data_IF_869179339004
#
_entry.id   IF_869179339004
#
_cell.length_a   1.000
_cell.length_b   1.000
_cell.length_c   1.000
_cell.angle_alpha   90.00
_cell.angle_beta   90.00
_cell.angle_gamma   90.00
#
_symmetry.space_group_name_H-M   'P 1'
#
loop_
_entity.id
_entity.type
_entity.pdbx_description
1 polymer ?
#
# COMPACT_ATOMS: atom_id res chain seq x y z
N UNK A 1 -21.00 -3.48 -4.12
CA UNK A 1 -21.73 -4.48 -2.93
C UNK A 1 -21.62 -5.92 -4.13
N UNK A 2 -21.41 -6.97 -3.59
CA UNK A 2 -21.03 -8.35 -4.83
C UNK A 2 -22.02 -8.89 -5.29
N UNK A 3 -22.72 -9.21 -6.19
CA UNK A 3 -23.46 -9.95 -6.53
C UNK A 3 -23.69 -11.43 -6.09
N UNK A 4 -25.16 -11.82 -5.84
CA UNK A 4 -25.06 -13.30 -5.86
C UNK A 4 -23.95 -14.53 -7.21
N UNK A 5 -23.95 -14.06 -7.66
CA UNK A 5 -23.25 -14.26 -9.21
C UNK A 5 -22.10 -14.38 -8.67
N UNK A 6 -21.20 -13.28 -8.23
CA UNK A 6 -19.98 -12.76 -7.71
C UNK A 6 -19.41 -13.65 -6.09
N UNK A 7 -20.78 -14.17 -5.33
CA UNK A 7 -20.55 -14.34 -4.29
C UNK A 7 -20.58 -16.45 -4.39
N UNK A 8 -21.13 -16.56 -5.37
CA UNK A 8 -21.19 -17.83 -5.99
C UNK A 8 -19.70 -18.54 -6.73
N UNK A 9 -19.35 -17.45 -7.24
CA UNK A 9 -18.10 -18.16 -8.09
C UNK A 9 -17.08 -17.61 -6.76
N UNK A 10 -17.00 -16.99 -5.89
CA UNK A 10 -16.14 -17.20 -4.77
C UNK A 10 -16.09 -18.59 -4.01
N UNK A 11 -17.45 -18.53 -3.93
CA UNK A 11 -17.63 -20.01 -2.98
C UNK A 11 -17.07 -21.26 -3.52
N UNK A 12 -17.35 -21.26 -5.42
CA UNK A 12 -17.12 -22.87 -6.13
C UNK A 12 -15.52 -22.23 -6.31
N UNK A 13 -14.72 -21.22 -5.96
CA UNK A 13 -13.40 -22.08 -6.19
C UNK A 13 -12.36 -22.49 -5.10
N UNK A 14 -11.34 -22.83 -5.40
CA UNK A 14 -10.32 -23.58 -5.18
C UNK A 14 -9.47 -22.86 -3.98
N UNK A 15 -9.15 -21.90 -4.21
CA UNK A 15 -8.48 -20.54 -3.68
C UNK A 15 -9.17 -18.80 -3.68
N UNK A 16 -9.08 -18.22 -2.78
CA UNK A 16 -9.39 -17.30 -3.08
C UNK A 16 -8.62 -16.16 -2.00
N UNK A 17 -7.70 -15.36 -2.75
CA UNK A 17 -7.01 -14.54 -2.53
C UNK A 17 -7.16 -13.06 -2.76
N UNK A 18 -6.90 -12.51 -1.49
CA UNK A 18 -7.75 -11.17 -0.60
C UNK A 18 -6.73 -9.83 0.03
N UNK A 19 -6.86 -9.12 -0.16
CA UNK A 19 -5.86 -8.21 0.43
C UNK A 19 -6.24 -8.15 2.01
N UNK A 20 -7.31 -8.50 2.37
CA UNK A 20 -7.72 -8.95 3.62
C UNK A 20 -8.10 -7.28 4.30
N UNK A 21 -7.81 -6.90 6.06
CA UNK A 21 -8.51 -6.06 6.34
C UNK A 21 -10.09 -5.15 5.92
N UNK A 22 -10.04 -4.35 6.09
CA UNK A 22 -11.52 -4.09 6.03
C UNK A 22 -11.55 -3.85 3.98
N UNK A 23 -10.54 -3.50 3.66
CA UNK A 23 -10.74 -3.45 1.96
C UNK A 23 -11.76 -3.98 1.33
N UNK A 24 -11.23 -5.65 0.92
CA UNK A 24 -11.87 -6.67 0.47
C UNK A 24 -13.23 -7.55 1.58
N UNK A 25 -13.40 -6.99 2.33
CA UNK A 25 -13.97 -7.01 3.91
C UNK A 25 -15.38 -8.17 2.76
N UNK A 26 -15.86 -7.50 2.11
CA UNK A 26 -17.63 -7.14 1.43
C UNK A 26 -17.08 -9.31 0.73
N UNK A 27 -15.92 -9.35 0.13
CA UNK A 27 -16.10 -10.62 -0.32
C UNK A 27 -15.90 -11.80 0.40
N UNK A 28 -14.99 -11.52 1.46
CA UNK A 28 -14.30 -12.51 1.89
C UNK A 28 -15.25 -13.04 3.02
N UNK A 29 -16.27 -12.32 4.16
CA UNK A 29 -17.09 -12.30 4.66
C UNK A 29 -18.62 -13.09 4.22
N UNK A 30 -18.43 -13.08 3.18
CA UNK A 30 -20.00 -13.72 1.77
C UNK A 30 -19.28 -14.89 1.86
N UNK A 31 -18.25 -15.60 1.98
CA UNK A 31 -17.76 -17.02 1.81
C UNK A 31 -18.02 -17.83 3.04
N UNK A 32 -18.54 -19.03 2.61
CA UNK A 32 -18.71 -20.54 3.49
C UNK A 32 -17.90 -21.15 3.88
N UNK A 33 -16.67 -20.97 3.14
CA UNK A 33 -15.50 -21.57 3.32
C UNK A 33 -14.10 -20.98 3.42
N UNK A 34 -13.75 -20.13 4.62
CA UNK A 34 -12.23 -19.31 4.74
C UNK A 34 -11.26 -20.24 4.97
N UNK A 35 -11.13 -21.31 5.18
CA UNK A 35 -10.01 -22.47 5.32
C UNK A 35 -9.00 -22.16 3.38
N UNK A 36 -9.44 -21.84 2.53
CA UNK A 36 -8.97 -21.43 1.33
C UNK A 36 -8.64 -20.28 1.11
N UNK A 37 -8.58 -19.06 2.16
CA UNK A 37 -8.31 -17.50 1.75
C UNK A 37 -6.88 -17.54 2.24
N UNK A 38 -5.95 -17.14 1.23
CA UNK A 38 -4.75 -16.29 1.04
C UNK A 38 -5.42 -14.89 1.35
N UNK A 39 -4.66 -14.34 2.55
CA UNK A 39 -4.45 -12.67 3.08
C UNK A 39 -3.36 -12.20 3.16
N UNK A 40 -3.37 -10.97 2.78
CA UNK A 40 -2.03 -10.57 3.02
C UNK A 40 -2.29 -9.46 4.59
N UNK A 41 -3.59 -9.22 4.35
CA UNK A 41 -3.54 -8.76 6.15
C UNK A 41 -4.50 -9.38 6.72
N UNK A 42 -4.87 -9.76 8.10
CA UNK A 42 -5.73 -10.50 8.43
C UNK A 42 -7.49 -10.07 8.35
N UNK A 43 -8.03 -11.52 8.20
CA UNK A 43 -9.20 -11.02 8.45
C UNK A 43 -10.04 -10.37 9.27
N UNK A 44 -10.22 -9.35 9.01
CA UNK A 44 -11.08 -8.61 10.45
C UNK A 44 -12.40 -7.79 9.65
N UNK A 45 -13.52 -7.43 10.66
CA UNK A 45 -14.67 -6.82 10.74
C UNK A 45 -14.24 -5.28 9.70
N UNK A 46 -13.99 -4.52 9.19
CA UNK A 46 -13.86 -2.46 9.26
C UNK A 46 -14.31 -2.31 10.40
N UNK A 47 -12.94 -1.53 10.80
CA UNK A 47 -13.36 -0.44 11.94
C UNK A 47 -12.43 -1.36 13.06
N UNK A 48 -11.86 -2.82 12.86
CA UNK A 48 -11.56 -3.44 14.06
C UNK A 48 -9.65 -3.55 14.11
N UNK A 49 -9.29 -3.30 12.80
CA UNK A 49 -8.18 -2.72 12.87
C UNK A 49 -7.07 -1.90 13.44
N UNK A 50 -7.73 -1.12 14.63
CA UNK A 50 -6.87 -0.47 15.20
C UNK A 50 -6.68 -1.50 16.83
N UNK A 51 -7.72 -2.53 16.02
CA UNK A 51 -7.59 -3.80 17.93
C UNK A 51 -6.31 -5.01 17.33
N UNK A 52 -5.81 -4.83 16.12
CA UNK A 52 -4.90 -5.29 15.94
C UNK A 52 -3.28 -5.55 16.47
N UNK A 53 -2.80 -6.34 17.68
CA UNK A 53 -1.19 -5.77 18.06
C UNK A 53 -0.63 -5.68 17.39
N UNK A 54 -0.41 -5.84 16.65
CA UNK A 54 0.92 -5.80 15.29
C UNK A 54 0.81 -4.61 14.66
N UNK A 55 -0.50 -3.48 14.64
CA UNK A 55 -0.35 -1.68 14.05
C UNK A 55 0.51 -1.15 14.39
N UNK A 56 1.32 -0.54 13.76
CA UNK A 56 2.42 0.00 13.90
C UNK A 56 2.48 1.46 13.39
N UNK A 57 3.57 2.54 13.62
CA UNK A 57 3.82 3.57 13.25
C UNK A 57 4.81 2.97 11.93
N UNK A 58 4.48 4.30 10.56
CA UNK A 58 5.55 4.45 9.71
C UNK A 58 7.09 3.94 10.22
N UNK A 59 7.39 4.92 11.44
CA UNK A 59 8.71 5.33 11.49
C UNK A 59 9.32 3.75 12.39
N UNK A 60 7.95 3.12 12.76
CA UNK A 60 8.03 1.74 13.72
C UNK A 60 8.40 0.83 12.10
N UNK A 61 7.71 0.39 11.51
CA UNK A 61 7.42 -0.03 10.34
C UNK A 61 8.87 -0.14 9.74
N UNK A 62 9.87 1.18 9.42
CA UNK A 62 10.97 1.84 9.04
C UNK A 62 11.87 0.52 9.62
N UNK A 63 11.82 0.78 11.14
CA UNK A 63 12.93 0.30 11.63
C UNK A 63 13.03 -1.15 11.65
N UNK A 64 11.96 -1.91 11.57
CA UNK A 64 11.34 -3.42 11.30
C UNK A 64 12.01 -4.06 9.99
N UNK A 65 11.18 -3.07 8.65
CA UNK A 65 12.16 -3.21 7.50
C UNK A 65 13.79 -3.34 7.03
N UNK A 66 14.32 -2.40 8.21
CA UNK A 66 15.83 -2.43 8.29
C UNK A 66 16.44 -3.93 8.68
N UNK A 67 15.78 -4.24 9.98
CA UNK A 67 16.20 -5.53 10.87
C UNK A 67 15.61 -6.76 9.42
N UNK A 68 14.76 -6.58 9.26
CA UNK A 68 14.02 -7.80 8.46
C UNK A 68 13.19 -7.80 7.70
N UNK A 69 13.34 -7.38 6.65
CA UNK A 69 13.23 -6.98 5.19
C UNK A 69 11.61 -7.97 4.88
N UNK A 70 11.35 -9.06 4.86
CA UNK A 70 10.64 -10.22 4.65
C UNK A 70 9.42 -9.91 5.77
N UNK A 71 9.61 -9.10 6.96
CA UNK A 71 8.65 -9.08 7.57
C UNK A 71 7.39 -7.73 6.89
N UNK A 72 6.23 -8.73 6.89
CA UNK A 72 4.71 -7.96 6.14
C UNK A 72 4.73 -6.90 7.75
N UNK A 73 4.24 -5.88 8.08
CA UNK A 73 3.82 -4.94 8.96
C UNK A 73 2.61 -4.05 8.57
N UNK A 74 1.64 -3.79 9.74
CA UNK A 74 0.28 -3.10 9.03
C UNK A 74 0.57 -1.98 9.86
N UNK A 75 0.64 -0.93 8.65
CA UNK A 75 1.45 0.33 9.09
C UNK A 75 -0.17 1.49 9.34
N UNK A 76 -0.22 1.52 10.57
CA UNK A 76 -1.01 2.58 11.28
C UNK A 76 -3.22 1.86 10.83
N UNK A 77 -2.77 0.80 10.14
CA UNK A 77 -4.49 0.73 9.53
C UNK A 77 -4.63 0.72 8.36
N UNK A 78 -3.72 0.75 7.33
CA UNK A 78 -3.71 1.02 6.02
C UNK A 78 -3.94 -0.02 5.29
N UNK A 79 -4.69 0.08 4.34
CA UNK A 79 -5.43 -1.27 3.28
C UNK A 79 -4.57 -1.49 2.28
N UNK A 80 -3.32 -0.39 1.72
CA UNK A 80 -2.69 -0.56 0.43
C UNK A 80 -1.23 -1.34 0.74
N UNK A 81 -1.51 -2.62 1.55
CA UNK A 81 -1.10 -3.59 1.60
C UNK A 81 -0.25 -4.09 -0.04
N UNK A 82 -1.34 -4.13 -0.90
CA UNK A 82 -0.44 -4.88 -2.02
C UNK A 82 0.47 -4.07 -2.60
N UNK A 83 1.05 -2.74 -2.08
CA UNK A 83 2.43 -1.83 -2.36
C UNK A 83 3.33 -2.75 -1.11
N UNK A 84 3.15 -3.62 -0.54
CA UNK A 84 4.15 -3.99 0.23
C UNK A 84 5.16 -5.34 -0.41
N UNK A 85 6.79 -5.03 -0.74
CA UNK A 85 7.44 -6.35 -1.20
C UNK A 85 6.87 -7.39 -0.12
N UNK A 86 7.32 -7.33 0.91
CA UNK A 86 7.11 -8.22 1.95
C UNK A 86 5.53 -9.06 2.17
N UNK A 87 4.86 -8.37 1.65
CA UNK A 87 3.10 -9.27 1.61
C UNK A 87 3.15 -9.91 0.50
N UNK A 88 3.77 -9.30 -0.94
CA UNK A 88 3.72 -9.80 -2.07
C UNK A 88 4.51 -11.20 -2.16
N UNK A 89 4.99 -11.27 -1.15
CA UNK A 89 6.36 -12.55 -1.04
C UNK A 89 5.64 -13.54 -0.80
N UNK A 90 5.09 -13.45 0.51
CA UNK A 90 4.25 -13.89 1.79
C UNK A 90 3.10 -14.72 1.06
N UNK A 91 2.31 -13.74 0.37
CA UNK A 91 1.17 -14.31 -0.56
C UNK A 91 1.43 -15.11 -1.57
N UNK A 92 2.38 -14.87 -2.35
CA UNK A 92 3.17 -15.84 -3.33
C UNK A 92 3.54 -16.98 -3.12
N UNK A 93 3.99 -17.46 -1.33
CA UNK A 93 4.48 -18.33 -1.06
C UNK A 93 2.99 -19.12 -0.50
N UNK A 94 2.00 -18.59 0.09
CA UNK A 94 1.06 -19.27 0.38
C UNK A 94 0.27 -20.05 -0.68
N UNK A 95 0.19 -18.94 -2.06
CA UNK A 95 -0.65 -19.60 -3.26
C UNK A 95 0.19 -20.84 -3.63
N UNK A 96 1.76 -20.83 -3.97
CA UNK A 96 2.40 -21.52 -4.36
C UNK A 96 2.59 -22.87 -3.26
N UNK A 97 2.70 -23.17 -2.47
CA UNK A 97 2.11 -24.12 -1.43
C UNK A 97 1.00 -24.95 -1.86
N UNK A 98 0.06 -23.84 -1.39
CA UNK A 98 -1.53 -24.41 -1.83
C UNK A 98 -1.27 -25.02 -3.19
N UNK A 99 -1.26 -24.48 -3.99
CA UNK A 99 -1.08 -25.19 -5.45
C UNK A 99 -0.35 -26.76 -5.44
N UNK A 100 0.72 -26.47 -4.41
CA UNK A 100 1.62 -28.11 -4.36
C UNK A 100 1.26 -28.94 -3.64
N UNK A 101 0.21 -28.63 -2.36
CA UNK A 101 -0.23 -29.51 -1.51
C UNK A 101 -1.51 -30.10 -2.81
N UNK A 102 -2.28 -29.51 -3.19
CA UNK A 102 -3.58 -29.94 -3.89
C UNK A 102 -2.76 -30.47 -5.58
N UNK A 103 -1.81 -30.04 -6.15
CA UNK A 103 -0.90 -30.63 -7.39
C UNK A 103 0.21 -31.20 -7.17
N UNK A 104 0.35 -32.46 -6.70
CA UNK A 104 1.85 -32.70 -6.10
C UNK A 104 2.86 -32.49 -7.26
N UNK A 105 2.41 -32.56 -8.45
CA UNK A 105 3.37 -32.65 -9.86
C UNK A 105 3.54 -31.18 -10.49
N UNK A 106 2.86 -30.05 -9.74
CA UNK A 106 2.97 -28.57 -10.01
C UNK A 106 4.27 -28.02 -9.97
N UNK A 107 5.41 -28.38 -8.85
CA UNK A 107 6.32 -27.69 -8.90
C UNK A 107 6.17 -26.09 -8.45
N UNK A 108 5.34 -25.71 -8.34
CA UNK A 108 5.17 -24.21 -7.98
C UNK A 108 5.93 -23.79 -7.08
N UNK A 109 6.73 -22.47 -7.72
CA UNK A 109 8.18 -21.79 -7.13
C UNK A 109 8.19 -20.10 -6.98
N UNK A 110 8.05 -19.20 -5.97
CA UNK A 110 8.65 -18.42 -5.49
C UNK A 110 9.40 -17.41 -6.54
N UNK A 111 10.36 -18.36 -6.45
CA UNK A 111 12.16 -17.29 -7.27
C UNK A 111 11.92 -16.30 -7.43
N UNK A 112 10.93 -16.02 -9.03
CA UNK A 112 10.40 -14.60 -9.73
C UNK A 112 10.22 -13.61 -9.22
N UNK A 113 9.51 -14.04 -8.16
CA UNK A 113 8.70 -12.74 -7.16
C UNK A 113 9.53 -12.61 -6.20
N UNK A 114 10.45 -13.36 -6.07
CA UNK A 114 11.22 -12.69 -4.48
C UNK A 114 12.58 -12.44 -5.20
N UNK A 115 12.88 -12.54 -6.84
CA UNK A 115 14.14 -11.51 -7.17
C UNK A 115 13.42 -10.65 -7.59
N UNK A 116 12.25 -10.06 -8.44
CA UNK A 116 11.64 -9.06 -8.66
C UNK A 116 11.37 -8.03 -7.07
N UNK A 117 11.20 -8.65 -6.36
CA UNK A 117 10.65 -7.83 -5.07
C UNK A 117 12.29 -7.64 -4.32
N UNK A 118 13.26 -8.28 -4.75
CA UNK A 118 14.97 -8.07 -4.07
C UNK A 118 15.03 -6.63 -4.83
N UNK A 119 14.53 -6.54 -6.21
CA UNK A 119 15.47 -5.66 -7.15
C UNK A 119 14.56 -4.02 -6.69
N UNK A 120 12.97 -4.19 -6.81
CA UNK A 120 12.45 -2.94 -6.22
C UNK A 120 12.72 -2.42 -4.57
N UNK A 121 13.16 -3.56 -3.61
CA UNK A 121 13.69 -3.29 -2.27
C UNK A 121 15.25 -2.05 -2.60
N UNK A 122 16.12 -2.98 -3.53
CA UNK A 122 17.17 -2.36 -3.98
C UNK A 122 16.82 -1.04 -4.40
N UNK A 123 16.25 -0.79 -5.76
CA UNK A 123 15.60 0.31 -5.90
C UNK A 123 14.90 1.88 -4.73
N UNK A 124 14.17 1.16 -3.86
CA UNK A 124 13.83 1.88 -3.13
C UNK A 124 14.93 2.16 -2.07
N UNK A 125 15.96 1.64 -2.13
CA UNK A 125 17.08 2.06 -0.88
C UNK A 125 18.45 3.11 -1.65
N UNK A 126 17.65 3.39 -2.68
CA UNK A 126 18.96 4.33 -3.66
C UNK A 126 17.83 5.57 -3.68
N UNK A 127 16.76 5.93 -3.09
CA UNK A 127 15.96 7.23 -2.63
C UNK A 127 17.24 7.93 -1.16
N UNK A 128 17.53 9.38 -1.42
CA UNK A 128 17.76 10.04 -0.87
C UNK A 128 17.61 9.93 0.76
N UNK A 129 18.43 9.90 1.81
CA UNK A 129 18.36 9.39 2.86
C UNK A 129 17.39 10.56 3.59
N UNK A 130 17.44 12.05 3.36
CA UNK A 130 16.92 13.48 3.61
C UNK A 130 15.57 13.45 2.69
N UNK A 131 15.25 12.74 2.02
CA UNK A 131 13.76 13.11 1.68
C UNK A 131 12.71 13.47 2.58
N UNK A 132 12.64 14.50 2.47
CA UNK A 132 10.87 14.79 3.09
C UNK A 132 9.91 14.62 1.71
N UNK A 133 9.17 13.26 2.12
CA UNK A 133 7.74 13.68 1.43
C UNK A 133 6.68 13.56 2.37
N UNK A 134 5.22 14.30 1.68
CA UNK A 134 4.12 14.70 2.05
C UNK A 134 3.17 13.28 0.65
N UNK A 135 2.07 13.06 1.49
CA UNK A 135 1.31 12.49 1.06
C UNK A 135 -0.02 12.77 1.03
N UNK A 136 -0.49 12.80 -0.22
CA UNK A 136 -2.45 13.37 -0.40
C UNK A 136 -3.35 11.86 0.21
N UNK A 137 -2.95 11.07 0.07
CA UNK A 137 -3.65 9.58 0.49
C UNK A 137 -1.92 8.41 0.72
N UNK A 138 -2.27 7.71 2.47
CA UNK A 138 -1.24 7.04 2.53
C UNK A 138 -0.50 5.82 1.59
N UNK A 139 -1.03 5.67 0.51
CA UNK A 139 -0.84 5.02 -0.65
C UNK A 139 0.38 4.14 -0.58
N UNK A 140 1.76 5.12 -0.38
CA UNK A 140 3.27 4.84 -0.58
C UNK A 140 3.69 4.26 0.10
N UNK A 141 3.05 4.49 1.92
CA UNK A 141 3.91 3.53 2.65
C UNK A 141 4.72 2.56 2.72
N UNK A 142 3.67 1.70 2.40
CA UNK A 142 4.27 0.02 1.94
C UNK A 142 6.01 0.31 1.12
N UNK A 143 5.87 1.00 0.52
CA UNK A 143 7.05 1.35 -0.40
C UNK A 143 7.78 1.98 0.52
N UNK A 144 7.55 2.94 1.17
CA UNK A 144 8.60 4.17 1.93
C UNK A 144 9.26 3.82 3.10
N UNK A 145 8.43 2.09 3.47
CA UNK A 145 8.90 1.73 4.54
C UNK A 145 10.42 1.21 4.10
N UNK A 146 10.57 0.77 3.51
CA UNK A 146 12.29 0.93 2.64
C UNK A 146 13.09 1.75 2.29
N UNK A 147 12.44 3.20 3.01
CA UNK A 147 13.36 4.15 2.47
C UNK A 147 13.99 4.85 3.74
N UNK A 148 14.88 5.69 4.10
CA UNK A 148 15.25 6.42 5.21
C UNK A 148 14.58 7.91 4.91
N UNK A 149 14.14 8.06 4.03
CA UNK A 149 13.06 9.01 3.53
C UNK A 149 12.25 9.58 4.93
N UNK A 150 11.93 10.85 5.13
CA UNK A 150 10.54 11.15 6.31
C UNK A 150 9.37 11.72 5.44
N UNK A 151 8.45 10.79 6.29
CA UNK A 151 7.07 11.31 6.17
C UNK A 151 6.74 12.80 7.07
N UNK A 152 6.07 13.67 6.45
CA UNK A 152 6.14 14.98 6.74
C UNK A 152 4.55 15.75 6.83
N UNK A 153 4.03 14.79 6.37
CA UNK A 153 2.68 15.12 6.35
C UNK A 153 1.75 14.86 7.69
N UNK A 154 1.42 16.25 7.71
CA UNK A 154 0.75 17.17 8.72
C UNK A 154 -0.69 15.52 9.50
N UNK A 155 0.11 15.98 10.85
CA UNK A 155 -0.43 14.94 11.51
C UNK A 155 -2.25 14.39 11.79
N UNK A 156 -2.75 15.72 11.66
CA UNK A 156 -4.17 15.56 11.41
C UNK A 156 -4.76 15.10 9.97
N UNK A 157 -3.73 15.63 8.96
CA UNK A 157 -4.33 15.17 7.71
C UNK A 157 -4.37 13.66 7.31
N UNK A 158 -2.88 13.36 7.62
CA UNK A 158 -2.49 11.55 7.66
C UNK A 158 -4.03 10.96 8.36
N UNK A 159 -4.27 11.34 9.19
CA UNK A 159 -5.09 10.81 10.18
C UNK A 159 -6.56 10.42 9.62
N UNK A 160 -7.13 11.65 9.19
CA UNK A 160 -8.03 11.62 8.47
C UNK A 160 -8.11 10.83 7.20
N UNK A 161 -7.13 10.78 6.30
CA UNK A 161 -7.09 10.03 5.13
C UNK A 161 -6.85 8.56 5.67
N UNK A 162 -6.03 8.04 6.55
CA UNK A 162 -5.93 6.51 6.92
C UNK A 162 -7.26 6.05 7.56
N UNK A 163 -8.07 6.75 7.64
CA UNK A 163 -9.29 6.57 8.49
C UNK A 163 -10.67 6.86 7.56
N UNK A 164 -9.91 7.13 6.14
CA UNK A 164 -11.28 6.99 4.63
C UNK A 164 -12.24 8.31 5.06
N UNK A 165 -11.53 9.31 5.96
CA UNK A 165 -11.82 10.66 6.35
C UNK A 165 -11.80 11.90 5.83
N UNK A 166 -12.90 12.79 5.69
CA UNK A 166 -12.03 14.36 5.34
C UNK A 166 -11.07 15.08 6.28
N UNK A 167 -9.89 15.12 5.72
CA UNK A 167 -9.07 15.98 6.99
C UNK A 167 -9.81 17.62 6.98
N UNK A 168 -9.76 18.01 8.11
CA UNK A 168 -10.27 19.32 8.85
C UNK A 168 -9.51 19.95 7.80
N UNK A 169 -10.11 21.63 7.89
CA UNK A 169 -9.81 22.83 6.98
C UNK A 169 -8.34 22.93 7.94
N UNK A 170 -8.67 22.94 8.65
CA UNK A 170 -6.93 23.15 9.64
C UNK A 170 -5.59 22.26 9.22
N UNK A 171 -6.67 21.57 8.99
CA UNK A 171 -5.10 20.38 8.90
C UNK A 171 -4.75 20.35 6.89
N UNK A 172 -5.43 20.71 6.47
CA UNK A 172 -5.37 21.34 5.20
C UNK A 172 -4.61 22.23 4.90
N UNK A 173 -4.72 22.99 5.60
CA UNK A 173 -4.18 24.72 5.28
C UNK A 173 -2.86 24.53 5.88
N UNK A 174 -2.34 23.41 7.15
CA UNK A 174 -1.42 22.88 7.44
C UNK A 174 -0.37 22.22 6.64
N UNK A 175 -0.85 21.65 5.31
CA UNK A 175 -0.22 20.37 4.61
C UNK A 175 0.12 22.11 3.99
N UNK A 176 -0.83 22.99 3.42
CA UNK A 176 -0.55 23.63 2.07
C UNK A 176 0.70 24.74 2.68
N UNK A 177 0.63 25.14 3.87
CA UNK A 177 1.79 25.46 4.19
C UNK A 177 2.86 24.37 4.75
N UNK A 178 2.94 23.58 4.84
CA UNK A 178 4.37 22.99 5.03
C UNK A 178 5.13 23.00 3.47
N UNK A 179 4.44 22.87 2.58
CA UNK A 179 4.89 22.68 1.19
C UNK A 179 5.22 24.60 0.96
N UNK A 180 4.64 25.34 1.24
CA UNK A 180 5.38 27.00 1.25
C UNK A 180 6.48 27.20 2.12
N UNK A 181 6.30 26.93 3.14
CA UNK A 181 7.84 27.14 3.99
C UNK A 181 8.73 26.18 3.15
N UNK A 182 8.84 25.12 2.43
CA UNK A 182 9.74 24.15 1.09
C UNK A 182 10.14 23.08 2.63
N UNK A 183 9.32 22.68 2.92
CA UNK A 183 9.19 21.44 4.13
C UNK A 183 9.06 19.98 3.31
N UNK A 184 8.68 20.19 2.18
CA UNK A 184 8.13 19.13 1.29
C UNK A 184 9.02 19.20 -0.06
N UNK A 185 9.46 17.53 -0.16
CA UNK A 185 10.58 17.72 -1.61
C UNK A 185 10.11 17.21 -1.87
N UNK A 186 8.79 15.89 -1.90
CA UNK A 186 8.36 15.01 -2.80
C UNK A 186 6.53 15.10 -2.24
N UNK A 187 6.11 15.32 -3.43
CA UNK A 187 4.83 14.95 -2.95
C UNK A 187 3.90 13.80 -3.79
N UNK A 188 3.21 12.71 -3.17
CA UNK A 188 2.64 11.49 -3.33
C UNK A 188 1.48 11.64 -3.73
N UNK A 189 0.65 11.83 -4.72
CA UNK A 189 -0.27 12.24 -5.07
C UNK A 189 -1.13 10.58 -6.13
N UNK A 190 -2.60 10.74 -5.46
CA UNK A 190 -3.29 9.61 -5.65
C UNK A 190 -3.97 10.40 -7.11
N UNK A 191 -4.28 10.06 -8.22
CA UNK A 191 -5.17 10.50 -8.83
C UNK A 191 -6.51 9.97 -9.22
N UNK A 192 -6.22 8.53 -8.51
CA UNK A 192 -7.90 7.83 -8.91
C UNK A 192 -8.70 7.97 -7.12
N UNK A 193 -8.36 9.23 -6.38
CA UNK A 193 -9.23 9.31 -5.40
C UNK A 193 -8.69 11.13 -4.98
N UNK A 194 -8.67 11.54 -6.23
CA UNK A 194 -8.98 12.98 -6.56
C UNK A 194 -9.74 13.48 -6.03
N UNK A 195 -9.98 14.69 -4.92
CA UNK A 195 -10.47 15.30 -4.15
C UNK A 195 -10.38 16.71 -4.30
N UNK A 196 -11.41 18.07 -3.95
CA UNK A 196 -11.20 19.38 -4.57
C UNK A 196 -9.98 19.54 -3.25
N UNK A 197 -10.01 18.74 -2.51
CA UNK A 197 -9.11 19.33 -1.22
C UNK A 197 -7.41 18.12 -1.73
N UNK A 198 -7.54 17.39 -2.03
CA UNK A 198 -5.98 16.58 -2.98
C UNK A 198 -5.80 17.67 -4.18
N UNK A 199 -6.73 18.16 -5.04
CA UNK A 199 -6.56 19.08 -6.20
C UNK A 199 -5.54 20.37 -5.92
N UNK A 200 -6.06 21.12 -4.09
CA UNK A 200 -5.69 22.32 -4.13
C UNK A 200 -4.20 21.89 -3.73
N UNK A 201 -4.17 20.95 -2.84
CA UNK A 201 -2.54 20.78 -2.17
C UNK A 201 -1.74 19.84 -3.36
N UNK A 202 -1.85 19.80 -4.51
CA UNK A 202 -1.52 19.38 -6.01
C UNK A 202 -1.24 20.64 -6.68
N UNK A 203 -1.75 21.32 -6.80
CA UNK A 203 -1.36 22.73 -7.13
C UNK A 203 -0.64 23.61 -6.62
N UNK A 204 -0.57 23.49 -5.12
CA UNK A 204 0.35 24.27 -3.69
C UNK A 204 1.32 23.69 -4.33
N UNK A 205 1.70 22.52 -4.62
CA UNK A 205 2.74 21.84 -4.72
C UNK A 205 3.83 22.38 -5.98
N UNK A 206 2.56 22.11 -7.27
CA UNK A 206 3.26 23.38 -8.49
C UNK A 206 3.47 24.52 -8.36
N UNK A 207 3.04 25.21 -7.70
CA UNK A 207 2.98 26.31 -7.47
C UNK A 207 4.89 26.80 -6.68
N UNK A 208 4.56 25.85 -5.80
CA UNK A 208 5.95 25.85 -5.48
C UNK A 208 7.24 24.96 -6.09
N UNK A 209 7.15 24.76 -7.07
CA UNK A 209 8.02 23.60 -7.71
C UNK A 209 8.64 22.55 -7.14
N UNK A 210 7.69 22.02 -6.14
CA UNK A 210 7.62 20.75 -5.44
C UNK A 210 7.51 19.45 -6.51
N UNK A 211 8.22 18.04 -6.49
CA UNK A 211 8.43 17.08 -7.34
C UNK A 211 6.98 16.32 -7.17
N UNK A 212 6.03 15.92 -8.23
CA UNK A 212 4.93 15.01 -7.85
C UNK A 212 5.60 13.89 -8.60
N UNK A 213 4.78 12.78 -7.45
CA UNK A 213 5.00 11.39 -7.76
C UNK A 213 3.49 11.22 -7.80
N UNK A 214 3.11 10.58 -9.19
CA UNK A 214 1.24 9.86 -9.10
C UNK A 214 1.76 7.93 -8.83
N UNK A 215 0.91 7.56 -7.36
CA UNK A 215 0.64 6.38 -7.65
C UNK A 215 -1.02 6.56 -7.61
N UNK A 216 -1.22 5.03 -8.17
CA UNK A 216 -2.84 5.28 -7.88
C UNK A 216 -2.74 3.53 -7.17
N UNK A 217 -4.06 3.73 -6.82
CA UNK A 217 -4.48 2.40 -6.42
C UNK A 217 -4.30 0.64 -7.28
N UNK A 218 -4.82 1.16 -8.44
CA UNK A 218 -4.51 0.23 -9.68
C UNK A 218 -3.92 0.74 -10.85
N UNK A 219 -3.27 -0.57 -11.76
CA UNK A 219 -2.92 -0.19 -12.74
C UNK A 219 -3.49 0.19 -13.93
N UNK A 220 -3.04 1.55 -14.61
CA UNK A 220 -4.12 1.66 -15.49
C UNK A 220 -4.35 0.50 -16.37
N UNK A 221 -5.34 1.22 -17.60
CA UNK A 221 -6.10 0.46 -18.65
C UNK A 221 -5.03 -0.20 -19.69
N UNK A 222 -4.89 -1.95 -19.44
CA UNK A 222 -3.70 -2.12 -20.62
C UNK A 222 -2.31 -2.68 -19.85
N UNK A 223 -2.15 -1.96 -18.61
CA UNK A 223 -1.05 -2.25 -17.47
C UNK A 223 -0.97 -3.18 -17.31
N UNK A 224 0.27 -4.41 -17.01
CA UNK A 224 0.03 -5.34 -15.90
C UNK A 224 0.83 -4.67 -14.48
N UNK A 225 0.37 -5.78 -13.35
CA UNK A 225 0.76 -5.29 -12.02
C UNK A 225 2.38 -4.84 -12.03
N UNK A 226 3.20 -5.95 -11.95
CA UNK A 226 4.45 -5.67 -12.27
C UNK A 226 5.69 -4.37 -12.97
N UNK A 227 4.37 -4.32 -13.95
CA UNK A 227 4.90 -2.96 -14.61
C UNK A 227 4.43 -1.65 -14.51
N UNK A 228 3.30 -1.84 -14.10
CA UNK A 228 2.81 -0.84 -13.08
C UNK A 228 3.70 -0.34 -11.54
N UNK A 229 4.22 -1.47 -11.10
CA UNK A 229 4.79 -1.44 -9.91
C UNK A 229 6.34 -1.19 -10.53
N UNK A 230 6.63 -1.76 -11.21
CA UNK A 230 8.14 -0.88 -11.35
C UNK A 230 8.19 0.42 -11.91
N UNK A 231 7.00 1.19 -12.60
CA UNK A 231 7.01 2.08 -12.84
C UNK A 231 6.74 3.34 -11.58
N UNK A 232 5.93 3.10 -11.00
CA UNK A 232 5.80 3.86 -9.84
C UNK A 232 7.13 3.56 -8.58
N UNK A 233 8.22 2.54 -8.31
CA UNK A 233 9.24 2.51 -7.87
C UNK A 233 10.32 3.33 -8.30
N UNK A 234 10.02 3.16 -9.79
CA UNK A 234 11.14 3.93 -10.54
C UNK A 234 11.14 5.36 -11.04
N UNK A 235 9.85 6.09 -10.49
CA UNK A 235 9.27 7.81 -10.46
C UNK A 235 10.29 7.43 -9.36
N UNK A 236 9.84 7.21 -8.10
CA UNK A 236 9.98 7.56 -6.90
C UNK A 236 12.11 7.71 -7.15
N UNK A 237 12.37 6.53 -7.35
CA UNK A 237 13.66 6.54 -7.41
C UNK A 237 14.62 7.47 -8.20
N UNK A 238 13.57 8.90 -8.82
CA UNK A 238 14.06 9.83 -9.84
C UNK A 238 14.62 11.28 -8.62
N UNK A 239 13.96 11.19 -7.70
CA UNK A 239 14.14 11.91 -6.92
C UNK A 239 15.21 12.03 -5.33
#
# INVERSE_FOLDING_TARGET
EPTAADIAKANDADMLVVNGGGYDAWIYQAVSDQDNIISALPLTDHGKLDEDPDVMTIDAAKATAKDDPDKVTNIEGNEHIWYDPAALEEVAGSIADQINEEYSDAGATTEKIDSHVDQLRDKLKELPDDLNYAQTEPIADYLMKYTDGKDVTPEGYRKATISEGEPATADVAAFIKAIDDGEVDLLIFNPQTETDTASRIKSAAEDNDVDIVEIGETPPDGKKFWEYYDEVTSKLGKH
#
